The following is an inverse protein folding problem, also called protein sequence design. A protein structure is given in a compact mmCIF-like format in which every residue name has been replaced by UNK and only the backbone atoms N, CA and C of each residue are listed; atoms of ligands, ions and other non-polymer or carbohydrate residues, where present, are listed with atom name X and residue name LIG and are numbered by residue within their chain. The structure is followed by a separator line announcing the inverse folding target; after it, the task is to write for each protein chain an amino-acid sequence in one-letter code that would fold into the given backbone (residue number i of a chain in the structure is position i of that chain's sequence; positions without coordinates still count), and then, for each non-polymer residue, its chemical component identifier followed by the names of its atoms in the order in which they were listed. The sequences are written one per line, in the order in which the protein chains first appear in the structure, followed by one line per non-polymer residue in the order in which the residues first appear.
data_IF_028917430618
#
_entry.id   IF_028917430618
#
_cell.length_a   1.000
_cell.length_b   1.000
_cell.length_c   1.000
_cell.angle_alpha   90.00
_cell.angle_beta   90.00
_cell.angle_gamma   90.00
#
_symmetry.space_group_name_H-M   'P 1'
#
loop_
_entity.id
_entity.type
_entity.pdbx_description
1 polymer ?
#
# COMPACT_ATOMS: atom_id res chain seq x y z
N UNK A 1 -12.03 -5.65 64.47
CA UNK A 1 -11.69 -4.16 64.45
C UNK A 1 -11.27 -3.29 63.34
N UNK A 2 -11.79 -2.43 63.41
CA UNK A 2 -11.68 -1.16 62.42
C UNK A 2 -11.52 -1.46 60.92
N UNK A 3 -12.30 -0.54 60.25
CA UNK A 3 -12.53 0.74 60.00
C UNK A 3 -11.37 1.80 59.73
N UNK A 4 -11.23 2.21 58.72
CA UNK A 4 -11.17 3.59 58.43
C UNK A 4 -11.06 4.08 56.76
N UNK A 5 -12.29 4.46 56.43
CA UNK A 5 -12.76 5.20 55.45
C UNK A 5 -12.53 6.52 55.12
N UNK A 6 -12.50 7.17 53.76
CA UNK A 6 -12.03 8.55 53.35
C UNK A 6 -12.00 8.62 52.30
N UNK A 7 -13.34 9.28 51.74
CA UNK A 7 -13.88 9.98 50.89
C UNK A 7 -12.75 11.88 50.76
N UNK A 8 -13.32 12.38 49.58
CA UNK A 8 -13.24 13.67 49.69
C UNK A 8 -11.81 13.80 48.21
N UNK A 9 -12.14 14.84 47.28
CA UNK A 9 -13.02 15.43 46.88
C UNK A 9 -12.92 15.84 45.57
N UNK A 10 -14.26 16.50 45.11
CA UNK A 10 -14.42 16.71 43.67
C UNK A 10 -13.74 17.94 43.63
N UNK A 11 -12.90 18.41 42.37
CA UNK A 11 -12.57 19.81 42.00
C UNK A 11 -12.82 19.96 40.46
N UNK A 12 -14.49 20.82 40.08
CA UNK A 12 -14.62 21.52 38.88
C UNK A 12 -13.92 22.07 38.92
N UNK A 13 -13.21 22.71 37.58
CA UNK A 13 -12.50 24.03 36.75
C UNK A 13 -12.91 23.59 35.62
N UNK A 14 -14.09 24.09 34.78
CA UNK A 14 -13.93 26.05 34.28
C UNK A 14 -13.56 25.59 32.67
N UNK A 15 -14.14 25.30 31.99
CA UNK A 15 -14.26 25.63 30.38
C UNK A 15 -13.95 27.42 30.51
N UNK A 16 -12.84 28.03 29.68
CA UNK A 16 -12.91 28.86 28.98
C UNK A 16 -12.79 28.98 27.52
N UNK A 17 -13.64 28.85 26.91
CA UNK A 17 -13.66 29.33 25.38
C UNK A 17 -12.98 30.06 25.02
N UNK A 18 -11.68 29.97 24.35
CA UNK A 18 -10.99 31.47 23.98
C UNK A 18 -11.46 31.47 22.01
N UNK A 19 -12.30 32.08 21.31
CA UNK A 19 -12.59 32.12 20.39
C UNK A 19 -11.54 33.13 19.63
N UNK A 20 -10.93 32.14 18.23
CA UNK A 20 -9.68 33.28 18.01
C UNK A 20 -10.77 33.65 16.35
N UNK A 21 -10.56 34.70 16.36
CA UNK A 21 -11.15 35.20 14.96
C UNK A 21 -10.14 35.60 14.15
N UNK A 22 -10.39 34.76 12.99
CA UNK A 22 -9.45 35.12 11.82
C UNK A 22 -9.55 36.12 11.25
N UNK A 23 -8.59 37.55 10.45
CA UNK A 23 -9.51 38.25 10.22
C UNK A 23 -8.85 37.72 8.76
N UNK A 24 -10.19 38.17 7.40
CA UNK A 24 -10.33 37.94 6.44
C UNK A 24 -9.76 38.93 5.68
N UNK A 25 -8.84 38.80 4.65
CA UNK A 25 -7.96 39.72 4.06
C UNK A 25 -8.40 39.30 2.51
N UNK A 26 -8.64 40.39 1.68
CA UNK A 26 -9.37 41.12 0.96
C UNK A 26 -8.56 40.54 -0.61
N UNK A 27 -9.29 39.81 -1.31
CA UNK A 27 -8.61 39.69 -2.53
C UNK A 27 -8.42 40.87 -3.21
N UNK A 28 -7.07 40.55 -3.94
CA UNK A 28 -6.14 41.45 -4.86
C UNK A 28 -7.08 41.01 -6.01
N UNK A 29 -7.01 42.19 -7.11
CA UNK A 29 -7.19 41.61 -8.74
C UNK A 29 -6.30 41.35 -9.84
N UNK A 30 -6.35 40.32 -9.82
CA UNK A 30 -5.47 39.42 -11.32
C UNK A 30 -5.08 40.49 -12.28
N UNK A 31 -4.11 40.54 -12.58
CA UNK A 31 -3.90 41.60 -13.83
C UNK A 31 -3.97 40.97 -15.13
N UNK A 32 -4.60 41.83 -16.07
CA UNK A 32 -4.84 41.13 -17.26
C UNK A 32 -4.56 40.74 -18.31
N UNK A 33 -4.24 39.77 -18.87
CA UNK A 33 -3.35 39.07 -19.51
C UNK A 33 -3.20 39.64 -20.82
N UNK A 34 -2.08 40.44 -21.17
CA UNK A 34 -2.12 41.15 -22.70
C UNK A 34 -2.15 39.87 -23.88
N UNK A 35 -2.71 39.83 -25.28
CA UNK A 35 -3.03 38.93 -25.96
C UNK A 35 -1.32 39.28 -26.79
N UNK A 36 -0.53 38.03 -26.94
CA UNK A 36 0.18 37.77 -28.15
C UNK A 36 -0.17 37.33 -29.09
N UNK A 37 0.33 37.94 -30.43
CA UNK A 37 0.22 37.36 -31.51
C UNK A 37 0.60 35.85 -31.79
N UNK A 38 -0.46 35.15 -32.54
CA UNK A 38 0.29 33.91 -33.03
C UNK A 38 1.27 33.68 -34.06
N UNK A 39 2.18 33.43 -34.18
CA UNK A 39 3.08 33.25 -35.33
C UNK A 39 2.45 31.80 -35.86
N UNK A 40 2.67 32.50 -37.28
CA UNK A 40 1.66 31.64 -38.43
C UNK A 40 3.37 30.74 -38.72
N UNK A 41 2.72 29.46 -38.56
CA UNK A 41 3.82 28.11 -38.89
C UNK A 41 3.36 27.18 -40.09
N UNK A 42 3.82 27.51 -41.79
CA UNK A 42 3.74 27.26 -42.45
C UNK A 42 3.81 25.28 -42.40
N UNK A 43 2.74 24.64 -42.76
CA UNK A 43 2.76 23.32 -43.49
C UNK A 43 3.51 22.91 -44.11
N UNK A 44 4.70 21.88 -43.47
CA UNK A 44 5.74 21.02 -44.65
C UNK A 44 5.03 19.83 -44.07
N UNK A 45 4.01 19.16 -45.27
CA UNK A 45 4.24 17.67 -45.21
C UNK A 45 5.16 16.81 -44.94
N UNK A 46 5.78 16.13 -43.62
CA UNK A 46 6.27 14.89 -43.68
C UNK A 46 5.42 14.01 -42.70
N UNK A 47 5.14 13.18 -43.91
CA UNK A 47 4.51 11.92 -43.96
C UNK A 47 4.94 10.82 -43.28
N UNK A 48 5.73 10.33 -42.13
CA UNK A 48 6.26 9.38 -41.94
C UNK A 48 6.95 9.06 -40.73
N UNK A 49 5.79 9.15 -39.48
CA UNK A 49 6.65 8.36 -38.28
C UNK A 49 5.04 8.01 -36.97
N UNK A 50 3.73 7.80 -37.27
CA UNK A 50 2.47 7.64 -36.95
C UNK A 50 2.07 6.26 -36.35
N UNK A 51 2.85 5.21 -36.61
CA UNK A 51 2.33 4.46 -36.45
C UNK A 51 2.87 3.32 -35.24
N UNK A 52 4.09 4.01 -34.67
CA UNK A 52 4.21 3.00 -33.62
C UNK A 52 4.58 3.29 -32.00
N UNK A 53 3.94 4.85 -31.83
CA UNK A 53 3.46 5.40 -30.82
C UNK A 53 2.34 5.02 -30.40
N UNK A 54 1.29 4.83 -31.22
CA UNK A 54 -0.05 4.63 -30.50
C UNK A 54 -0.34 2.61 -30.19
N UNK A 55 0.63 1.96 -30.10
CA UNK A 55 0.48 0.68 -29.59
C UNK A 55 0.77 0.30 -28.56
N UNK A 56 2.07 1.39 -28.25
CA UNK A 56 2.61 1.72 -26.88
C UNK A 56 2.04 1.97 -25.36
N UNK A 57 1.06 3.09 -25.94
CA UNK A 57 0.60 3.43 -25.19
C UNK A 57 -0.66 2.91 -24.84
N UNK A 58 -1.28 2.08 -25.94
CA UNK A 58 -2.14 1.33 -25.06
C UNK A 58 -2.04 0.02 -24.77
N UNK A 59 -1.02 -0.46 -24.70
CA UNK A 59 -0.44 -2.04 -24.07
C UNK A 59 0.28 -1.33 -22.57
N UNK A 60 0.68 -0.25 -22.48
CA UNK A 60 0.70 0.48 -20.96
C UNK A 60 -0.20 0.87 -20.30
N UNK A 61 -1.50 1.43 -20.81
CA UNK A 61 -3.15 1.57 -20.34
C UNK A 61 -3.46 0.07 -20.39
N UNK A 62 -3.38 -1.10 -21.02
CA UNK A 62 -4.15 -2.03 -20.45
C UNK A 62 -3.29 -3.22 -19.42
N UNK A 63 -2.08 -2.70 -19.32
CA UNK A 63 -1.29 -3.40 -18.01
C UNK A 63 -1.32 -2.87 -16.85
N UNK A 64 -1.09 -1.48 -17.34
CA UNK A 64 -1.90 -0.65 -15.60
C UNK A 64 -3.21 -0.97 -15.08
N UNK A 65 -4.36 -1.35 -16.16
CA UNK A 65 -5.31 -1.74 -15.86
C UNK A 65 -5.50 -2.78 -14.76
N UNK A 66 -5.08 -3.91 -15.74
CA UNK A 66 -4.93 -5.02 -15.08
C UNK A 66 -4.35 -5.46 -13.60
N UNK A 67 -3.13 -4.53 -13.99
CA UNK A 67 -2.29 -3.96 -12.36
C UNK A 67 -3.83 -4.22 -10.91
N UNK A 68 -3.63 -2.86 -11.37
CA UNK A 68 -5.13 -2.48 -10.80
C UNK A 68 -5.75 -3.30 -10.39
N UNK A 69 -7.14 -3.90 -10.90
CA UNK A 69 -7.82 -4.95 -11.06
C UNK A 69 -7.18 -6.25 -9.80
N UNK A 70 -6.28 -6.47 -10.24
CA UNK A 70 -5.50 -8.01 -9.60
C UNK A 70 -5.14 -7.49 -8.07
N UNK A 71 -4.50 -6.57 -7.81
CA UNK A 71 -3.81 -5.84 -6.34
C UNK A 71 -5.21 -5.40 -5.30
N UNK A 72 -6.56 -5.01 -6.44
CA UNK A 72 -7.64 -4.74 -5.66
C UNK A 72 -7.85 -5.89 -5.28
N UNK A 73 -8.33 -7.41 -6.12
CA UNK A 73 -8.33 -8.31 -5.36
C UNK A 73 -7.48 -8.89 -4.40
N UNK A 74 -6.48 -8.89 -4.83
CA UNK A 74 -5.42 -9.15 -3.58
C UNK A 74 -5.87 -8.60 -2.08
N UNK A 75 -5.76 -7.21 -2.15
CA UNK A 75 -6.17 -6.07 -1.07
C UNK A 75 -7.35 -6.55 -0.35
N UNK A 76 -8.56 -7.20 -1.02
CA UNK A 76 -10.25 -7.09 -0.63
C UNK A 76 -9.51 -8.68 0.04
N UNK A 77 -9.19 -9.59 -1.28
CA UNK A 77 -9.06 -10.86 0.21
C UNK A 77 -8.03 -11.05 1.36
N UNK A 78 -6.61 -10.17 1.38
CA UNK A 78 -6.70 -10.37 2.73
C UNK A 78 -6.99 -9.74 3.19
N UNK A 79 -6.80 -8.73 3.48
CA UNK A 79 -8.30 -7.95 4.29
C UNK A 79 -9.38 -8.57 5.00
N UNK A 80 -10.04 -9.30 4.09
CA UNK A 80 -11.14 -10.34 4.19
C UNK A 80 -10.69 -11.47 5.34
N UNK A 81 -9.19 -11.74 5.92
CA UNK A 81 -8.70 -12.88 6.31
C UNK A 81 -8.00 -12.14 7.58
N UNK A 82 -7.71 -10.91 8.10
CA UNK A 82 -7.18 -10.46 8.93
C UNK A 82 -8.34 -10.83 10.23
N UNK A 83 -7.54 -11.37 11.49
CA UNK A 83 -8.11 -12.24 12.31
C UNK A 83 -7.64 -13.80 12.69
N UNK A 84 -7.66 -14.04 11.05
CA UNK A 84 -7.49 -15.18 11.28
C UNK A 84 -6.19 -15.92 11.89
N UNK A 85 -5.90 -17.06 12.48
CA UNK A 85 -4.61 -17.24 13.91
C UNK A 85 -3.56 -17.52 12.69
N UNK A 86 -2.23 -17.66 13.30
CA UNK A 86 -1.34 -17.74 12.38
C UNK A 86 -1.00 -19.45 12.75
N UNK A 87 -0.70 -19.67 12.37
CA UNK A 87 -0.30 -21.30 12.23
C UNK A 87 0.99 -22.08 11.03
N UNK A 88 2.21 -22.04 11.68
CA UNK A 88 3.54 -22.39 11.06
C UNK A 88 2.90 -23.93 9.93
N UNK A 89 3.22 -23.81 8.75
CA UNK A 89 3.06 -24.56 7.52
C UNK A 89 1.74 -24.47 7.20
N UNK A 90 0.81 -23.60 7.81
CA UNK A 90 -0.78 -23.04 7.41
C UNK A 90 -1.57 -22.32 5.88
N UNK A 91 -1.99 -22.91 5.61
CA UNK A 91 -2.22 -22.18 3.83
C UNK A 91 -3.86 -21.75 3.82
N UNK A 92 -4.57 -22.00 4.96
CA UNK A 92 -5.98 -21.33 4.53
C UNK A 92 -6.36 -20.96 5.78
N UNK A 93 -7.61 -20.47 5.42
CA UNK A 93 -8.71 -20.00 6.81
C UNK A 93 -8.40 -20.28 8.18
N UNK A 94 -8.12 -21.52 8.10
CA UNK A 94 -8.06 -21.96 9.62
C UNK A 94 -6.68 -21.80 9.97
N UNK A 95 -5.60 -21.22 9.56
CA UNK A 95 -4.65 -20.35 9.89
C UNK A 95 -3.49 -20.36 8.90
N UNK A 96 -2.71 -19.45 9.29
CA UNK A 96 -1.90 -18.73 8.12
C UNK A 96 -0.18 -18.87 8.61
N UNK A 97 0.93 -19.29 7.75
CA UNK A 97 2.27 -18.87 8.12
C UNK A 97 2.23 -17.61 7.24
N UNK A 98 3.35 -16.78 7.43
CA UNK A 98 3.43 -15.58 6.39
C UNK A 98 3.30 -15.76 5.27
N UNK A 99 3.92 -16.79 4.46
CA UNK A 99 4.18 -17.44 2.99
C UNK A 99 2.83 -18.12 2.26
N UNK A 100 2.00 -18.57 3.38
CA UNK A 100 0.62 -20.00 3.16
C UNK A 100 -0.19 -18.55 3.10
N UNK A 101 -0.02 -17.48 3.64
CA UNK A 101 -1.13 -16.17 3.98
C UNK A 101 -0.52 -15.43 2.21
N UNK A 102 0.00 -15.43 1.92
CA UNK A 102 0.35 -14.66 0.95
C UNK A 102 0.08 -15.15 -0.59
N UNK A 103 0.80 -16.88 -0.49
CA UNK A 103 0.25 -17.68 -1.67
C UNK A 103 -1.29 -17.79 -1.95
N UNK A 104 -2.11 -17.71 -0.54
CA UNK A 104 -3.29 -17.85 -0.52
C UNK A 104 -4.52 -17.15 -1.26
N UNK A 105 -3.55 -15.92 -0.80
CA UNK A 105 -4.22 -14.27 -1.78
C UNK A 105 -3.69 -13.95 -2.96
N UNK A 106 -2.78 -14.85 -3.40
CA UNK A 106 -2.68 -14.35 -4.60
C UNK A 106 -3.04 -15.11 -5.60
N UNK A 107 -3.57 -16.37 -5.13
CA UNK A 107 -4.20 -17.78 -6.06
C UNK A 107 -5.52 -17.51 -6.04
N UNK A 108 -5.88 -16.22 -5.02
CA UNK A 108 -7.73 -15.83 -5.44
C UNK A 108 -6.98 -14.97 -6.32
N UNK A 109 -6.30 -14.21 -6.50
CA UNK A 109 -5.81 -13.44 -7.72
C UNK A 109 -5.52 -13.86 -8.85
N UNK A 110 -5.38 -15.11 -9.12
CA UNK A 110 -4.63 -15.85 -10.23
C UNK A 110 -3.18 -16.15 -10.46
N UNK A 111 -2.65 -16.04 -9.35
CA UNK A 111 -1.05 -16.14 -9.46
C UNK A 111 -0.76 -16.85 -8.56
N UNK A 112 -0.10 -18.05 -9.05
CA UNK A 112 0.19 -18.82 -8.27
C UNK A 112 1.96 -18.90 -7.49
N UNK A 113 2.00 -19.00 -6.22
CA UNK A 113 2.94 -18.69 -5.46
C UNK A 113 3.91 -19.90 -4.96
N UNK A 114 4.84 -20.07 -4.41
CA UNK A 114 5.76 -21.07 -3.93
C UNK A 114 5.47 -20.85 -2.16
N UNK A 115 5.50 -21.76 -1.56
CA UNK A 115 4.98 -21.75 0.31
C UNK A 115 6.19 -21.64 0.73
N UNK A 116 6.71 -20.73 0.39
CA UNK A 116 8.66 -19.85 0.89
C UNK A 116 8.30 -18.76 0.80
N UNK A 117 8.92 -17.57 1.85
CA UNK A 117 9.42 -16.30 1.69
C UNK A 117 10.43 -16.13 0.59
N UNK A 118 11.25 -16.83 0.93
CA UNK A 118 12.29 -16.66 -0.30
C UNK A 118 12.09 -17.22 -1.53
N UNK A 119 11.39 -18.50 -1.93
CA UNK A 119 10.85 -18.87 -3.07
C UNK A 119 9.82 -17.37 -4.08
N UNK A 120 9.19 -16.80 -2.85
CA UNK A 120 8.27 -16.14 -3.29
C UNK A 120 8.96 -15.16 -3.91
N UNK A 121 10.44 -14.41 -3.11
CA UNK A 121 11.09 -13.10 -3.37
C UNK A 121 11.73 -13.75 -5.25
N UNK A 122 12.00 -14.86 -5.05
CA UNK A 122 13.08 -15.72 -6.40
C UNK A 122 12.16 -14.93 -7.42
N UNK A 123 10.81 -15.42 -7.36
CA UNK A 123 9.76 -15.49 -8.72
C UNK A 123 9.50 -13.97 -8.65
N UNK A 124 9.48 -13.34 -7.90
CA UNK A 124 8.94 -11.54 -7.76
C UNK A 124 10.02 -11.23 -8.55
N UNK A 125 9.14 -10.22 -9.73
CA UNK A 125 10.48 -8.71 -10.04
C UNK A 125 10.59 -7.47 -9.09
N UNK A 126 11.86 -7.69 -9.00
CA UNK A 126 11.95 -6.35 -7.69
C UNK A 126 11.47 -5.31 -8.08
N UNK A 127 11.46 -4.65 -7.43
CA UNK A 127 10.80 -3.17 -7.80
C UNK A 127 11.32 -2.53 -6.55
N UNK A 128 11.69 -0.81 -6.53
CA UNK A 128 12.19 -0.09 -5.55
C UNK A 128 10.81 0.23 -4.70
N UNK A 129 11.46 0.93 -3.34
CA UNK A 129 10.25 1.39 -2.37
C UNK A 129 9.47 2.48 -2.96
N UNK A 130 10.14 3.09 -4.00
CA UNK A 130 9.39 4.21 -4.28
C UNK A 130 7.99 4.35 -5.68
N UNK A 131 8.49 2.70 -6.10
CA UNK A 131 7.48 1.96 -6.96
C UNK A 131 6.66 1.00 -6.64
N UNK A 132 6.51 0.83 -5.38
CA UNK A 132 6.01 -0.31 -4.40
C UNK A 132 4.41 0.64 -4.62
N UNK A 133 3.81 -0.38 -4.79
CA UNK A 133 1.68 -0.12 -4.75
C UNK A 133 1.20 -1.25 -3.71
N UNK A 134 0.16 -0.73 -3.26
CA UNK A 134 -0.64 -1.97 -2.50
C UNK A 134 -0.78 -2.78 -3.37
N UNK A 135 -0.99 -3.91 -2.79
CA UNK A 135 -0.69 -5.65 -3.70
C UNK A 135 0.40 -6.12 -3.96
N UNK A 136 1.82 -5.62 -3.69
CA UNK A 136 3.16 -5.35 -4.15
C UNK A 136 3.31 -6.86 -3.07
N UNK A 137 4.51 -7.28 -3.13
CA UNK A 137 4.94 -7.96 -1.74
C UNK A 137 5.97 -7.52 -1.42
N UNK A 138 5.85 -7.66 0.38
CA UNK A 138 7.51 -6.86 0.99
C UNK A 138 7.88 -8.35 1.67
N UNK A 139 8.99 -8.32 1.18
CA UNK A 139 10.42 -8.97 2.21
C UNK A 139 11.26 -8.45 2.85
N UNK A 140 11.48 -9.29 4.09
CA UNK A 140 12.21 -8.99 5.03
C UNK A 140 13.30 -9.70 5.16
N UNK A 141 14.44 -9.14 4.96
CA UNK A 141 15.61 -10.40 5.27
C UNK A 141 16.48 -10.67 6.32
N UNK A 142 16.50 -11.64 6.93
CA UNK A 142 18.31 -12.30 7.45
C UNK A 142 19.42 -12.49 6.81
N UNK A 143 20.24 -13.22 7.30
CA UNK A 143 20.89 -13.30 6.67
C UNK A 143 21.34 -13.96 5.38
N UNK A 144 20.77 -14.91 4.97
CA UNK A 144 20.98 -15.70 3.75
C UNK A 144 19.54 -15.58 3.29
N UNK A 145 18.68 -14.48 2.77
CA UNK A 145 17.36 -14.56 2.43
C UNK A 145 15.89 -13.90 3.10
N UNK A 146 15.09 -14.17 2.62
CA UNK A 146 14.11 -13.13 3.27
C UNK A 146 13.42 -14.24 4.32
N UNK A 147 13.44 -14.03 5.47
CA UNK A 147 12.71 -15.05 6.55
C UNK A 147 11.44 -14.61 6.98
N UNK A 148 10.56 -13.21 6.74
CA UNK A 148 9.23 -12.99 6.05
C UNK A 148 8.57 -12.74 4.94
N UNK A 149 7.32 -12.58 5.16
CA UNK A 149 6.96 -11.53 3.61
C UNK A 149 5.31 -11.38 3.98
N UNK A 150 4.89 -10.16 3.44
CA UNK A 150 3.49 -9.21 3.48
C UNK A 150 3.61 -9.09 2.62
N UNK A 151 2.19 -8.71 2.42
CA UNK A 151 1.43 -7.70 1.05
C UNK A 151 1.38 -6.14 1.48
N UNK A 152 2.36 -5.34 0.59
CA UNK A 152 2.30 -4.19 1.02
C UNK A 152 0.82 -3.80 0.47
N UNK A 153 0.68 -2.44 1.87
CA UNK A 153 -0.71 -2.24 2.03
C UNK A 153 -0.55 -0.46 1.80
N UNK A 154 0.05 -0.51 1.37
CA UNK A 154 0.46 1.34 1.14
C UNK A 154 0.99 1.56 2.47
N UNK A 155 1.37 3.22 2.39
CA UNK A 155 1.94 4.10 3.49
C UNK A 155 2.54 3.41 5.15
N UNK A 156 3.54 2.79 4.16
CA UNK A 156 4.69 2.14 4.91
C UNK A 156 4.08 1.20 5.77
N UNK A 157 3.35 0.33 5.52
CA UNK A 157 2.45 -0.63 5.94
C UNK A 157 2.49 -2.14 5.24
N UNK A 158 2.10 -3.60 5.67
CA UNK A 158 2.40 -4.48 5.57
C UNK A 158 1.12 -5.67 5.93
N UNK A 159 0.46 -6.06 4.84
CA UNK A 159 -0.83 -6.95 5.96
C UNK A 159 -0.32 -8.06 5.28
N UNK A 160 0.00 -8.83 6.70
CA UNK A 160 0.67 -10.46 7.07
C UNK A 160 0.20 -11.39 8.00
N UNK A 161 0.48 -12.68 8.05
CA UNK A 161 0.33 -13.33 8.78
C UNK A 161 1.55 -13.46 9.80
N UNK A 162 2.10 -12.99 11.52
CA UNK A 162 3.35 -12.41 11.91
C UNK A 162 4.03 -13.82 12.41
N UNK A 163 3.43 -14.46 13.30
CA UNK A 163 4.24 -15.26 14.39
C UNK A 163 3.60 -16.32 15.20
N UNK A 164 4.01 -17.41 15.71
CA UNK A 164 3.18 -18.02 16.89
C UNK A 164 2.48 -16.94 17.52
N UNK A 165 0.93 -17.25 18.30
CA UNK A 165 0.20 -16.45 18.97
C UNK A 165 -0.67 -15.33 18.09
N UNK A 166 0.10 -14.95 17.36
CA UNK A 166 -0.52 -13.84 16.30
C UNK A 166 -1.74 -13.97 15.25
N UNK A 167 -1.86 -12.96 15.06
CA UNK A 167 -3.55 -12.95 13.59
C UNK A 167 -3.09 -12.56 12.69
N UNK A 168 -3.99 -12.63 11.50
CA UNK A 168 -3.41 -11.63 10.65
C UNK A 168 -4.00 -10.23 10.54
N UNK A 169 -3.28 -8.93 10.11
CA UNK A 169 -3.27 -7.71 10.08
C UNK A 169 -2.46 -6.99 9.65
N UNK A 170 -2.56 -5.72 9.82
CA UNK A 170 -1.92 -4.59 8.94
C UNK A 170 -1.13 -3.88 9.90
N UNK A 171 0.23 -3.90 9.59
CA UNK A 171 1.09 -3.76 10.67
C UNK A 171 2.13 -2.19 9.78
N UNK A 172 2.89 -1.39 10.44
CA UNK A 172 4.00 -0.82 10.04
C UNK A 172 4.53 -1.44 9.67
N UNK A 173 5.67 -1.29 8.80
CA UNK A 173 7.15 -2.17 8.30
C UNK A 173 8.10 -2.08 8.93
N UNK A 174 8.23 -2.82 9.89
CA UNK A 174 9.16 -2.62 11.25
C UNK A 174 10.57 -2.82 10.81
N UNK A 175 11.14 -3.31 10.08
CA UNK A 175 12.55 -3.28 9.29
C UNK A 175 12.91 -2.27 8.17
N UNK A 176 14.21 -2.04 8.16
CA UNK A 176 15.10 -0.85 7.21
C UNK A 176 15.08 -2.44 5.84
N UNK A 177 15.28 -3.56 6.54
CA UNK A 177 16.03 -4.52 5.64
C UNK A 177 15.15 -5.19 5.41
N UNK A 178 14.51 -4.49 3.83
CA UNK A 178 13.16 -4.84 3.04
C UNK A 178 13.66 -4.72 1.53
N UNK A 179 12.98 -5.41 1.06
CA UNK A 179 12.89 -5.51 -0.56
C UNK A 179 11.58 -5.42 -1.03
N UNK A 180 11.12 -4.99 -2.17
CA UNK A 180 9.81 -4.99 -2.49
C UNK A 180 9.63 -5.68 -3.63
N UNK A 181 8.94 -6.56 -4.22
CA UNK A 181 8.75 -7.44 -5.23
C UNK A 181 7.52 -7.29 -6.12
N UNK A 182 7.16 -7.69 -7.44
CA UNK A 182 5.95 -7.79 -8.35
C UNK A 182 5.81 -8.88 -8.74
N UNK A 183 4.58 -9.31 -8.48
CA UNK A 183 3.98 -10.49 -9.38
C UNK A 183 2.59 -10.39 -10.48
N UNK A 184 1.94 -9.59 -10.30
CA UNK A 184 0.79 -9.15 -10.64
C UNK A 184 0.95 -8.42 -12.48
#
# INVERSE_FOLDING_TARGET
MALLTRARGMALAGATALAVVLPISPMAPAPAVSAVPAPRVSIETSATATVVAGDRKKKTSRSSRSFAVRSAKVMRTGNSLKGVPYRYGGTTPRGFDCSGFTSYVYRKAGVSLPHSATGQMRKAKRISRSQARPGDLVFFHGGRGAYHVGIYAGNNRTLHSPRPGGRVSTVRIWSRNVSFGRVL
#
